data_IF_105814223011
#
_entry.id   IF_105814223011
#
_cell.length_a   1.000
_cell.length_b   1.000
_cell.length_c   1.000
_cell.angle_alpha   90.00
_cell.angle_beta   90.00
_cell.angle_gamma   90.00
#
_symmetry.space_group_name_H-M   'P 1'
#
loop_
_entity.id
_entity.type
_entity.pdbx_description
1 polymer ?
#
# COMPACT_ATOMS: atom_id res chain seq x y z
N UNK A 1 25.53 -24.00 38.28
CA UNK A 1 26.51 -24.19 37.49
C UNK A 1 25.95 -24.63 36.35
N UNK A 2 24.80 -24.56 35.67
CA UNK A 2 24.79 -24.88 34.32
C UNK A 2 24.27 -23.85 33.09
N UNK A 3 24.60 -24.10 32.22
CA UNK A 3 24.34 -23.47 30.85
C UNK A 3 23.15 -23.63 30.29
N UNK A 4 22.85 -22.27 29.94
CA UNK A 4 21.81 -22.35 29.12
C UNK A 4 22.04 -21.55 27.97
N UNK A 5 23.14 -22.07 27.02
CA UNK A 5 23.57 -20.73 25.22
C UNK A 5 21.91 -21.00 24.66
N UNK A 6 22.07 -20.52 24.00
CA UNK A 6 21.89 -20.01 22.21
C UNK A 6 20.17 -20.66 22.35
N UNK A 7 19.58 -19.49 21.78
CA UNK A 7 18.68 -19.61 20.79
C UNK A 7 18.56 -18.44 20.15
N UNK A 8 19.77 -18.52 19.38
CA UNK A 8 19.90 -16.94 17.93
C UNK A 8 20.20 -17.88 17.03
N UNK A 9 19.07 -16.95 15.80
CA UNK A 9 19.72 -17.95 14.36
C UNK A 9 18.54 -18.59 13.80
N UNK A 10 17.58 -17.83 13.33
CA UNK A 10 16.68 -17.90 12.37
C UNK A 10 17.69 -17.40 10.84
N UNK A 11 18.05 -18.83 10.53
CA UNK A 11 18.76 -18.68 9.46
C UNK A 11 18.11 -17.17 8.32
N UNK A 12 19.24 -16.52 8.07
CA UNK A 12 19.10 -15.60 7.00
C UNK A 12 18.63 -16.24 4.91
N UNK A 13 19.45 -17.65 5.85
CA UNK A 13 19.23 -17.95 4.15
C UNK A 13 17.48 -18.76 3.71
N UNK A 14 17.03 -19.10 4.97
CA UNK A 14 15.84 -19.46 4.72
C UNK A 14 14.59 -18.66 4.32
N UNK A 15 14.75 -17.23 5.03
CA UNK A 15 13.84 -15.57 4.12
C UNK A 15 14.50 -15.66 3.05
N UNK A 16 15.64 -15.78 2.74
CA UNK A 16 15.78 -15.81 0.86
C UNK A 16 15.39 -16.54 0.16
N UNK A 17 14.99 -17.78 0.79
CA UNK A 17 14.54 -19.10 -0.15
C UNK A 17 12.85 -19.19 -0.56
N UNK A 18 12.45 -18.06 0.43
CA UNK A 18 10.89 -18.17 0.76
C UNK A 18 10.59 -17.03 -0.24
N UNK A 19 11.29 -15.90 0.17
CA UNK A 19 11.21 -14.37 -1.07
C UNK A 19 11.82 -14.95 -2.53
N UNK A 20 12.25 -16.02 -2.78
CA UNK A 20 12.43 -16.75 -3.93
C UNK A 20 11.33 -16.91 -4.61
N UNK A 21 10.93 -18.13 -3.61
CA UNK A 21 9.90 -18.89 -3.90
C UNK A 21 8.55 -17.89 -4.68
N UNK A 22 8.70 -17.15 -3.62
CA UNK A 22 6.74 -16.20 -3.80
C UNK A 22 7.38 -15.02 -5.31
N UNK A 23 8.35 -15.00 -5.31
CA UNK A 23 9.23 -14.05 -6.75
C UNK A 23 8.56 -14.87 -7.55
N UNK A 24 9.28 -16.09 -7.83
CA UNK A 24 8.51 -16.59 -8.85
C UNK A 24 7.07 -17.16 -9.32
N UNK A 25 6.70 -17.73 -8.22
CA UNK A 25 5.24 -17.94 -7.55
C UNK A 25 4.61 -16.51 -8.81
N UNK A 26 4.86 -15.28 -8.00
CA UNK A 26 4.43 -14.11 -8.94
C UNK A 26 4.90 -14.15 -10.75
N UNK A 27 5.78 -14.65 -11.00
CA UNK A 27 6.47 -14.59 -12.14
C UNK A 27 5.72 -16.02 -12.72
N UNK A 28 5.20 -16.92 -12.62
CA UNK A 28 4.50 -17.71 -13.35
C UNK A 28 3.53 -17.42 -13.39
N UNK A 29 2.44 -16.54 -12.50
CA UNK A 29 1.08 -16.10 -12.93
C UNK A 29 0.86 -15.12 -13.84
N UNK A 30 2.24 -14.40 -14.23
CA UNK A 30 2.47 -13.33 -14.94
C UNK A 30 2.57 -13.72 -16.19
N UNK A 31 2.62 -14.92 -16.55
CA UNK A 31 3.03 -15.52 -18.01
C UNK A 31 2.01 -16.48 -18.32
N UNK A 32 1.10 -16.92 -17.64
CA UNK A 32 -0.16 -17.84 -18.01
C UNK A 32 -1.57 -17.02 -18.16
N UNK A 33 -1.93 -16.19 -17.68
CA UNK A 33 -3.38 -15.05 -18.34
C UNK A 33 -3.13 -13.82 -19.72
N UNK A 34 -2.34 -15.12 -20.88
CA UNK A 34 -2.16 -14.00 -21.76
C UNK A 34 -3.06 -14.05 -22.69
N UNK A 35 -4.47 -14.43 -22.24
CA UNK A 35 -5.75 -14.65 -22.69
C UNK A 35 -7.00 -14.20 -22.62
N UNK A 36 -6.84 -13.02 -21.85
CA UNK A 36 -8.06 -12.05 -21.59
C UNK A 36 -8.63 -10.97 -22.38
N UNK A 37 -9.14 -10.55 -23.54
CA UNK A 37 -9.18 -9.49 -24.40
C UNK A 37 -10.67 -9.03 -23.77
N UNK A 38 -10.52 -7.93 -23.18
CA UNK A 38 -11.40 -7.00 -22.42
C UNK A 38 -10.83 -5.93 -21.63
N UNK A 39 -9.93 -5.68 -20.99
CA UNK A 39 -9.25 -5.01 -19.79
C UNK A 39 -8.38 -4.76 -19.98
N UNK A 40 -7.52 -3.79 -20.63
CA UNK A 40 -6.13 -3.22 -20.50
C UNK A 40 -5.88 -2.64 -19.50
N UNK A 41 -5.79 -3.62 -18.55
CA UNK A 41 -6.04 -2.95 -17.17
C UNK A 41 -4.26 -3.39 -17.41
N UNK A 42 -3.56 -2.13 -16.91
CA UNK A 42 -2.28 -2.31 -16.71
C UNK A 42 -1.56 -2.92 -15.68
N UNK A 43 -1.20 -4.09 -15.85
CA UNK A 43 -0.86 -5.01 -14.76
C UNK A 43 -0.17 -5.06 -13.68
N UNK A 44 0.89 -3.72 -14.00
CA UNK A 44 1.76 -3.36 -12.98
C UNK A 44 0.99 -2.21 -11.27
N UNK A 45 -0.14 -1.78 -12.23
CA UNK A 45 -0.64 -0.41 -11.45
C UNK A 45 -1.21 -1.04 -10.37
N UNK A 46 -2.26 -2.55 -10.44
CA UNK A 46 -3.24 -3.07 -9.39
C UNK A 46 -2.61 -4.52 -8.83
N UNK A 47 -1.75 -5.23 -9.70
CA UNK A 47 -1.03 -5.99 -9.01
C UNK A 47 -1.91 -7.46 -8.88
N UNK A 48 -2.75 -7.13 -9.70
CA UNK A 48 -3.63 -9.19 -10.20
C UNK A 48 -4.86 -8.81 -8.95
N UNK A 49 -5.24 -7.29 -9.02
CA UNK A 49 -6.63 -7.33 -8.07
C UNK A 49 -7.34 -7.65 -8.82
N UNK A 50 -8.82 -8.29 -8.11
CA UNK A 50 -10.00 -9.18 -9.21
C UNK A 50 -11.16 -7.83 -8.87
N UNK A 51 -12.15 -8.63 -9.67
CA UNK A 51 -13.24 -7.41 -10.17
C UNK A 51 -13.63 -6.99 -8.78
N UNK A 52 -14.27 -8.37 -8.39
CA UNK A 52 -15.04 -7.80 -6.94
C UNK A 52 -14.19 -6.63 -6.01
N UNK A 53 -12.91 -6.44 -5.72
CA UNK A 53 -12.28 -5.53 -4.84
C UNK A 53 -12.34 -4.18 -6.06
N UNK A 54 -12.75 -3.84 -7.08
CA UNK A 54 -12.40 -3.23 -8.05
C UNK A 54 -14.37 -2.67 -7.63
N UNK A 55 -15.34 -2.92 -7.29
CA UNK A 55 -16.55 -3.10 -7.20
C UNK A 55 -16.74 -2.73 -6.03
N UNK A 56 -15.84 -2.92 -4.92
CA UNK A 56 -16.00 -2.20 -3.22
C UNK A 56 -14.69 -1.06 -3.75
N UNK A 57 -14.12 -0.60 -4.37
CA UNK A 57 -12.97 0.22 -4.32
C UNK A 57 -14.21 1.37 -4.97
N UNK A 58 -15.07 1.14 -5.71
CA UNK A 58 -15.97 2.13 -6.18
C UNK A 58 -17.54 2.60 -5.72
N UNK A 59 -17.40 1.36 -4.76
CA UNK A 59 -18.44 1.96 -3.46
C UNK A 59 -17.72 2.31 -2.47
N UNK A 60 -16.63 2.42 -1.82
CA UNK A 60 -15.48 3.66 -0.74
C UNK A 60 -15.81 4.58 -1.45
N UNK A 61 -15.47 5.25 -2.90
CA UNK A 61 -15.19 6.25 -3.92
C UNK A 61 -16.70 6.82 -3.27
N UNK A 62 -17.92 6.76 -3.08
CA UNK A 62 -18.75 7.38 -2.76
C UNK A 62 -18.97 7.13 -1.27
N UNK A 63 -18.97 6.60 -0.74
CA UNK A 63 -18.77 6.50 0.86
C UNK A 63 -17.36 7.31 2.28
N UNK A 64 -17.43 8.54 0.98
CA UNK A 64 -15.72 8.92 1.59
C UNK A 64 -16.37 9.49 2.89
N UNK A 65 -15.14 9.39 4.15
CA UNK A 65 -14.71 10.11 5.23
C UNK A 65 -14.51 11.64 5.29
N UNK A 66 -14.85 12.43 6.05
CA UNK A 66 -14.37 13.64 5.94
C UNK A 66 -12.87 14.05 5.81
N UNK A 67 -11.80 13.00 6.63
CA UNK A 67 -10.44 13.04 6.36
C UNK A 67 -10.25 12.74 5.37
N UNK A 68 -10.54 11.46 4.45
CA UNK A 68 -10.28 11.66 2.70
C UNK A 68 -10.23 12.67 2.01
N UNK A 69 -11.99 13.29 2.44
CA UNK A 69 -12.16 14.66 1.69
C UNK A 69 -10.79 15.76 1.71
N UNK A 70 -10.56 15.93 2.99
CA UNK A 70 -9.49 16.74 3.29
C UNK A 70 -8.69 16.46 2.41
N UNK A 71 -8.12 15.64 2.58
CA UNK A 71 -6.41 15.17 1.92
C UNK A 71 -6.85 15.03 0.64
N UNK A 72 -7.50 14.53 -0.11
CA UNK A 72 -7.92 14.46 -1.24
C UNK A 72 -7.88 15.47 -1.74
N UNK A 73 -8.27 16.65 -1.07
CA UNK A 73 -8.38 18.08 -1.72
C UNK A 73 -6.85 18.71 -2.28
N UNK A 74 -6.02 17.94 -0.88
CA UNK A 74 -4.64 18.65 -1.41
C UNK A 74 -4.03 17.44 -2.35
N UNK A 75 -4.32 16.17 -2.41
CA UNK A 75 -3.72 15.36 -3.77
C UNK A 75 -3.75 15.26 -4.54
N UNK A 76 -5.40 15.89 -5.36
CA UNK A 76 -6.21 15.88 -6.40
C UNK A 76 -5.34 17.44 -7.93
N UNK A 77 -5.70 16.36 -8.43
CA UNK A 77 -5.39 18.06 -9.73
C UNK A 77 -3.68 17.53 -10.17
N UNK A 78 -3.00 16.73 -9.55
CA UNK A 78 -1.28 17.08 -9.84
C UNK A 78 -0.78 17.91 -8.69
N UNK A 79 -1.25 18.19 -7.37
CA UNK A 79 -0.75 19.27 -6.83
C UNK A 79 0.89 19.20 -6.13
N UNK A 80 0.88 17.65 -5.56
CA UNK A 80 1.85 17.43 -5.20
C UNK A 80 3.12 17.24 -6.22
N UNK A 81 4.20 18.01 -6.34
CA UNK A 81 5.29 17.45 -7.48
C UNK A 81 4.55 17.20 -8.78
N UNK A 82 3.21 17.61 -9.43
CA UNK A 82 2.99 17.36 -10.51
C UNK A 82 2.59 15.69 -10.43
N UNK A 83 2.47 14.82 -9.41
CA UNK A 83 2.23 13.74 -9.39
C UNK A 83 1.02 13.66 -9.22
N UNK A 84 -0.01 12.41 -10.50
CA UNK A 84 -1.29 11.80 -10.07
C UNK A 84 -1.43 11.20 -8.89
N UNK A 85 -2.04 11.08 -8.05
CA UNK A 85 -2.86 10.63 -6.89
C UNK A 85 -3.81 9.96 -7.36
N UNK A 86 -4.75 8.68 -6.94
CA UNK A 86 -5.51 8.06 -6.80
C UNK A 86 -6.37 7.50 -5.43
N UNK A 87 -7.37 8.06 -5.80
CA UNK A 87 -7.85 7.42 -4.33
C UNK A 87 -9.00 6.00 -4.58
N UNK A 88 -8.89 5.45 -3.58
CA UNK A 88 -9.44 3.94 -3.33
C UNK A 88 -9.05 3.39 -4.16
N UNK A 89 -7.91 3.02 -4.21
CA UNK A 89 -7.04 2.35 -5.59
C UNK A 89 -6.86 1.04 -5.38
N UNK A 90 -7.65 -0.09 -6.00
CA UNK A 90 -7.14 -1.82 -6.00
C UNK A 90 -5.86 -2.00 -5.73
N UNK A 91 -5.40 -2.86 -5.18
CA UNK A 91 -3.84 -3.13 -4.86
C UNK A 91 -3.89 -4.77 -4.67
N UNK A 92 -4.13 -5.90 -5.66
CA UNK A 92 -4.03 -7.10 -5.50
C UNK A 92 -5.55 -7.60 -4.74
N UNK A 93 -5.87 -7.53 -3.09
CA UNK A 93 -6.86 -8.05 -2.47
C UNK A 93 -7.11 -7.21 -1.57
N UNK A 94 -6.50 -5.57 -1.71
CA UNK A 94 -6.80 -4.74 -0.52
C UNK A 94 -7.13 -3.53 -1.34
N UNK A 95 -7.42 -2.18 -0.50
CA UNK A 95 -7.77 -1.09 -1.27
C UNK A 95 -7.04 -0.02 -0.93
N UNK A 96 -5.97 0.82 -1.01
CA UNK A 96 -5.08 1.89 -0.96
C UNK A 96 -6.17 3.18 -1.17
N UNK A 97 -6.34 3.50 0.36
CA UNK A 97 -6.57 5.23 0.31
C UNK A 97 -6.37 6.13 -0.76
N UNK A 98 -5.44 5.99 -0.74
CA UNK A 98 -4.53 7.11 -1.72
C UNK A 98 -3.15 6.35 -2.40
N UNK A 99 -3.30 6.31 -3.68
CA UNK A 99 -1.91 5.82 -4.71
C UNK A 99 -1.38 6.46 -5.50
N UNK A 100 -0.06 6.47 -5.65
CA UNK A 100 0.67 7.11 -6.82
C UNK A 100 1.57 6.11 -7.23
N UNK A 101 0.81 5.39 -8.46
CA UNK A 101 1.85 4.79 -8.92
C UNK A 101 3.26 4.79 -9.65
N UNK A 102 3.64 6.09 -9.93
CA UNK A 102 4.87 6.32 -10.90
C UNK A 102 5.79 6.68 -9.37
N UNK A 103 5.62 6.83 -8.54
CA UNK A 103 6.06 6.21 -7.18
C UNK A 103 6.50 5.32 -6.27
N UNK A 104 5.32 4.12 -6.74
CA UNK A 104 4.67 3.30 -5.62
C UNK A 104 4.72 3.64 -4.30
N UNK A 105 3.89 5.20 -3.99
CA UNK A 105 3.19 5.41 -2.72
C UNK A 105 2.10 5.17 -2.53
N UNK A 106 1.85 4.65 -1.39
CA UNK A 106 0.58 4.29 -0.60
C UNK A 106 0.39 5.51 0.22
N UNK A 107 -0.85 6.17 0.68
CA UNK A 107 -1.02 6.96 1.89
C UNK A 107 -2.10 6.34 2.20
N UNK A 108 -2.08 5.98 3.38
CA UNK A 108 -3.19 5.54 4.60
C UNK A 108 -3.47 6.03 5.59
N UNK A 109 -4.60 6.32 6.00
CA UNK A 109 -5.46 7.43 6.51
C UNK A 109 -6.08 6.32 7.95
N UNK A 110 -5.29 6.21 9.06
CA UNK A 110 -5.63 4.87 10.74
C UNK A 110 -6.79 6.02 10.76
N UNK A 111 -7.96 5.03 10.90
CA UNK A 111 -9.01 5.87 11.78
C UNK A 111 -8.57 4.83 13.21
N UNK A 112 -9.16 5.94 14.18
CA UNK A 112 -9.26 5.69 15.26
C UNK A 112 -9.60 4.41 15.98
N UNK A 113 -9.18 3.35 15.15
CA UNK A 113 -10.02 2.03 15.58
C UNK A 113 -9.13 1.61 16.81
N UNK A 114 -8.94 2.06 18.04
CA UNK A 114 -8.28 1.17 19.09
C UNK A 114 -8.37 0.01 18.89
N UNK A 115 -7.12 -0.78 19.05
CA UNK A 115 -6.73 -1.89 19.78
C UNK A 115 -7.63 -3.07 19.70
N UNK A 116 -7.85 -3.78 18.32
CA UNK A 116 -8.93 -5.11 17.92
C UNK A 116 -7.45 -6.12 17.90
N UNK A 117 -6.43 -6.88 18.75
CA UNK A 117 -5.51 -7.68 18.32
C UNK A 117 -5.58 -8.41 17.11
N UNK A 118 -6.98 -8.69 16.72
CA UNK A 118 -7.11 -9.33 15.85
C UNK A 118 -6.90 -8.79 14.45
N UNK A 119 -6.59 -7.89 14.68
CA UNK A 119 -6.35 -6.76 13.06
C UNK A 119 -4.77 -6.68 12.81
N UNK A 120 -4.25 -6.61 13.81
CA UNK A 120 -2.78 -6.68 14.00
C UNK A 120 -1.69 -7.76 12.92
N UNK A 121 -2.35 -8.92 13.24
CA UNK A 121 -2.58 -10.18 12.36
C UNK A 121 -2.96 -9.95 10.78
N UNK A 122 -3.60 -9.52 10.30
CA UNK A 122 -4.02 -9.10 9.15
C UNK A 122 -3.37 -7.99 8.55
N UNK A 123 -2.86 -6.66 9.27
CA UNK A 123 -1.92 -5.64 8.68
C UNK A 123 -0.52 -6.16 8.69
N UNK A 124 0.29 -7.13 9.56
CA UNK A 124 1.84 -7.66 8.86
C UNK A 124 1.40 -8.44 7.95
N UNK A 125 0.78 -9.29 7.28
CA UNK A 125 0.67 -9.48 6.00
C UNK A 125 0.57 -8.93 4.96
N UNK A 126 -0.47 -7.56 5.27
CA UNK A 126 -0.78 -6.60 4.32
C UNK A 126 0.52 -6.00 3.80
N UNK A 127 1.56 -5.01 5.06
CA UNK A 127 2.52 -4.91 5.04
C UNK A 127 3.82 -5.21 4.29
N UNK A 128 4.02 -6.46 4.59
CA UNK A 128 4.81 -7.24 3.89
C UNK A 128 4.63 -7.39 2.44
N UNK A 129 3.51 -7.62 2.26
CA UNK A 129 3.56 -7.96 0.97
C UNK A 129 3.54 -6.67 -0.16
N UNK A 130 2.93 -5.21 0.28
CA UNK A 130 3.22 -4.12 0.04
C UNK A 130 4.14 -3.91 -0.38
N UNK A 131 5.88 -4.00 0.29
CA UNK A 131 7.48 -4.11 0.46
C UNK A 131 7.51 -4.76 -0.44
N UNK A 132 6.91 -6.31 -0.72
CA UNK A 132 7.10 -7.17 -1.85
C UNK A 132 6.99 -6.28 -3.12
N UNK A 133 6.16 -6.11 -2.98
CA UNK A 133 5.73 -5.04 -4.85
C UNK A 133 6.98 -3.64 -4.95
N UNK A 134 7.27 -3.71 -3.83
CA UNK A 134 8.18 -2.02 -3.50
C UNK A 134 7.49 -1.06 -3.90
N UNK A 135 6.02 -1.21 -2.93
CA UNK A 135 5.23 0.26 -2.06
C UNK A 135 5.52 0.41 -1.54
N UNK A 136 6.13 1.64 -1.16
CA UNK A 136 6.10 2.42 0.42
C UNK A 136 5.07 2.90 0.67
N UNK A 137 4.58 2.64 2.09
CA UNK A 137 3.23 3.02 2.93
C UNK A 137 3.75 4.36 3.51
N UNK A 138 2.86 5.13 3.96
CA UNK A 138 2.77 5.82 5.41
C UNK A 138 1.68 5.95 5.52
N UNK A 139 0.99 6.34 6.82
CA UNK A 139 0.03 6.19 7.35
C UNK A 139 -0.01 7.70 8.37
N UNK A 140 -0.94 8.11 7.99
CA UNK A 140 -1.59 9.18 8.68
C UNK A 140 -2.72 9.25 9.67
N UNK A 141 -2.98 9.39 11.25
CA UNK A 141 -4.13 9.59 11.72
C UNK A 141 -4.86 10.35 11.63
N UNK A 142 -6.41 10.65 11.94
CA UNK A 142 -7.32 11.38 11.16
C UNK A 142 -7.32 12.67 12.18
N UNK A 143 -6.71 12.60 13.13
CA UNK A 143 -6.92 13.95 14.02
C UNK A 143 -4.92 14.58 13.29
N UNK A 144 -3.88 14.00 13.03
CA UNK A 144 -3.43 14.38 12.18
C UNK A 144 -3.97 15.51 10.90
N UNK A 145 -4.94 15.06 9.79
CA UNK A 145 -5.55 15.31 8.80
C UNK A 145 -6.21 16.25 9.05
N UNK A 146 -6.84 16.44 10.56
CA UNK A 146 -7.94 17.18 10.65
C UNK A 146 -7.06 18.49 11.12
N UNK A 147 -6.39 18.31 11.97
CA UNK A 147 -6.05 19.46 12.88
C UNK A 147 -4.39 19.87 12.41
N UNK A 148 -3.30 18.84 11.51
CA UNK A 148 -2.54 19.60 10.75
C UNK A 148 -2.35 19.21 9.25
N UNK A 149 -3.34 19.45 8.45
CA UNK A 149 -3.32 19.16 7.70
C UNK A 149 -1.66 20.24 6.56
N UNK A 150 -1.61 21.03 6.62
CA UNK A 150 -0.78 21.72 5.94
C UNK A 150 0.76 20.90 6.39
N UNK A 151 0.92 20.60 7.65
CA UNK A 151 1.83 19.56 7.89
C UNK A 151 1.79 18.53 7.97
N UNK A 152 0.76 17.83 7.56
CA UNK A 152 0.55 16.59 6.58
C UNK A 152 0.84 16.58 5.60
N UNK A 153 0.77 17.63 4.66
CA UNK A 153 1.39 17.65 3.12
C UNK A 153 2.37 17.72 2.86
N UNK A 154 3.14 18.73 3.86
CA UNK A 154 4.69 19.15 3.73
C UNK A 154 5.29 17.46 3.98
N UNK A 155 5.26 16.68 4.95
CA UNK A 155 5.53 15.09 5.27
C UNK A 155 5.40 14.69 4.23
N UNK A 156 4.17 14.74 3.04
CA UNK A 156 3.96 13.67 1.84
C UNK A 156 5.25 14.21 0.70
N UNK A 157 4.81 15.67 0.56
CA UNK A 157 6.15 16.28 0.10
C UNK A 157 7.31 15.59 0.07
N UNK A 158 8.13 15.66 1.45
CA UNK A 158 9.65 15.52 1.44
C UNK A 158 9.32 14.02 0.81
N UNK A 159 8.56 13.32 1.79
CA UNK A 159 8.29 11.71 0.82
C UNK A 159 8.72 11.43 -0.76
N UNK A 160 7.16 12.00 -1.39
CA UNK A 160 7.83 12.39 -2.59
C UNK A 160 9.18 12.77 -3.40
N UNK A 161 9.47 14.03 -2.85
CA UNK A 161 10.92 14.27 -3.51
C UNK A 161 11.88 13.20 -2.99
N UNK A 162 12.30 12.60 -1.75
CA UNK A 162 12.56 11.42 -1.26
C UNK A 162 13.02 10.22 -3.12
N UNK A 163 11.71 9.75 -2.85
CA UNK A 163 11.18 8.79 -3.81
C UNK A 163 11.11 9.28 -5.19
N UNK A 164 11.34 10.28 -5.96
CA UNK A 164 11.72 11.12 -6.73
C UNK A 164 13.21 11.38 -7.17
N UNK A 165 14.07 11.10 -5.94
CA UNK A 165 15.38 11.30 -6.58
C UNK A 165 16.08 9.68 -6.53
N UNK A 166 15.27 9.19 -6.11
CA UNK A 166 16.04 7.37 -6.30
C UNK A 166 15.20 6.64 -7.29
#
# INVERSE_FOLDING_TARGET
MRDIGALGGLNQSLIFTIRGLFCNFNRQIITKNHSMKGLSVEYPMYFGAKPSIFKLAKKLRKDETETEKILWARLNKNQIKGLQFRRQHPINTFIADFYCARIKLVIEIDGSIHEIPEYHLHDTGRSAMLEDFGITVIRFTNEQIMDEIDYTVEQIETIVTKLLTH
#
